data_IF_498565198773
#
_entry.id   IF_498565198773
#
_cell.length_a   1.000
_cell.length_b   1.000
_cell.length_c   1.000
_cell.angle_alpha   90.00
_cell.angle_beta   90.00
_cell.angle_gamma   90.00
#
_symmetry.space_group_name_H-M   'P 1'
#
loop_
_entity.id
_entity.type
_entity.pdbx_description
1 polymer ?
#
# COMPACT_ATOMS: atom_id res chain seq x y z
N UNK A 1 33.88 -6.47 -11.35
CA UNK A 1 32.00 -6.90 -11.72
C UNK A 1 31.20 -6.02 -11.18
N UNK A 2 30.86 -5.18 -12.37
CA UNK A 2 29.38 -4.11 -12.32
C UNK A 2 28.50 -4.46 -11.74
N UNK A 3 27.89 -4.13 -10.14
CA UNK A 3 26.75 -4.53 -9.65
C UNK A 3 25.49 -4.25 -10.56
N UNK A 4 24.72 -5.49 -11.47
CA UNK A 4 23.47 -5.28 -11.89
C UNK A 4 22.74 -3.79 -10.72
N UNK A 5 22.91 -2.61 -10.91
CA UNK A 5 21.55 -2.28 -10.00
C UNK A 5 20.30 -3.14 -10.63
N UNK A 6 19.93 -3.97 -9.65
CA UNK A 6 18.52 -4.19 -9.93
C UNK A 6 17.43 -2.84 -9.64
N UNK A 7 16.50 -2.50 -11.00
CA UNK A 7 15.62 -1.57 -11.07
C UNK A 7 14.66 -1.36 -9.91
N UNK A 8 14.49 -0.81 -9.05
CA UNK A 8 13.30 -1.42 -8.22
C UNK A 8 12.32 -0.84 -8.62
N UNK A 9 11.53 -1.50 -8.56
CA UNK A 9 10.35 -1.16 -9.10
C UNK A 9 8.61 -0.67 -8.00
N UNK A 10 8.52 0.05 -8.52
CA UNK A 10 7.17 0.47 -7.36
C UNK A 10 6.28 0.86 -7.92
N UNK A 11 5.25 0.01 -7.72
CA UNK A 11 3.56 -0.39 -7.94
C UNK A 11 2.99 0.28 -7.12
N UNK A 12 1.76 1.27 -7.70
CA UNK A 12 1.22 1.87 -6.20
C UNK A 12 -0.49 1.47 -6.36
N UNK A 13 -1.14 1.50 -5.50
CA UNK A 13 -2.25 1.03 -5.16
C UNK A 13 -3.44 2.06 -4.60
N UNK A 14 -4.46 2.78 -4.97
CA UNK A 14 -5.47 3.73 -4.35
C UNK A 14 -6.34 3.29 -4.03
N UNK A 15 -6.55 3.89 -2.56
CA UNK A 15 -7.69 3.57 -1.99
C UNK A 15 -8.78 5.20 -1.57
N UNK A 16 -9.75 4.70 -1.37
CA UNK A 16 -10.97 5.89 -1.08
C UNK A 16 -11.14 5.73 0.42
N UNK A 17 -11.23 6.86 1.04
CA UNK A 17 -11.97 6.63 2.20
C UNK A 17 -13.35 5.74 3.18
N UNK A 18 -13.87 5.42 1.79
CA UNK A 18 -15.22 5.09 1.85
C UNK A 18 -14.88 3.59 0.70
N UNK A 19 -13.40 2.80 0.96
CA UNK A 19 -13.29 1.86 0.08
C UNK A 19 -14.59 0.81 0.34
N UNK A 20 -15.53 -0.33 -0.50
CA UNK A 20 -16.01 -1.30 0.27
C UNK A 20 -15.55 -2.20 -0.17
N UNK A 21 -15.86 -3.73 0.08
CA UNK A 21 -14.99 -4.67 0.44
C UNK A 21 -14.94 -5.58 -0.96
N UNK A 22 -15.69 -5.36 -1.33
CA UNK A 22 -15.40 -5.94 -2.90
C UNK A 22 -14.11 -5.14 -3.35
N UNK A 23 -14.02 -3.90 -3.99
CA UNK A 23 -12.79 -2.88 -4.37
C UNK A 23 -11.73 -3.06 -3.30
N UNK A 24 -11.69 -3.36 -2.07
CA UNK A 24 -11.14 -3.65 -1.13
C UNK A 24 -10.03 -4.86 -1.68
N UNK A 25 -10.79 -6.22 -1.73
CA UNK A 25 -10.28 -7.79 -2.08
C UNK A 25 -9.56 -7.55 -3.52
N UNK A 26 -10.41 -6.56 -4.48
CA UNK A 26 -9.69 -6.59 -5.73
C UNK A 26 -8.34 -6.15 -5.63
N UNK A 27 -8.24 -4.70 -4.80
CA UNK A 27 -7.13 -4.26 -4.93
C UNK A 27 -6.21 -4.86 -3.90
N UNK A 28 -6.27 -5.80 -2.97
CA UNK A 28 -5.21 -6.67 -2.25
C UNK A 28 -5.06 -7.61 -3.32
N UNK A 29 -5.85 -8.31 -3.62
CA UNK A 29 -4.99 -9.32 -4.86
C UNK A 29 -3.91 -8.39 -5.74
N UNK A 30 -4.19 -7.77 -6.35
CA UNK A 30 -3.00 -6.69 -6.93
C UNK A 30 -1.75 -6.49 -6.52
N UNK A 31 -2.07 -6.08 -4.64
CA UNK A 31 -1.47 -5.62 -3.74
C UNK A 31 -0.15 -6.95 -3.81
N UNK A 32 -0.90 -8.02 -3.47
CA UNK A 32 0.17 -9.53 -3.29
C UNK A 32 0.82 -9.83 -4.75
N UNK A 33 0.00 -9.51 -6.14
CA UNK A 33 0.46 -10.09 -7.30
C UNK A 33 2.25 -9.25 -7.41
N UNK A 34 1.44 -7.93 -7.00
CA UNK A 34 2.93 -6.62 -6.96
C UNK A 34 4.17 -7.16 -5.91
N UNK A 35 4.05 -7.33 -4.48
CA UNK A 35 4.94 -8.00 -3.97
C UNK A 35 5.16 -9.59 -4.17
N UNK A 36 4.59 -10.59 -5.21
CA UNK A 36 5.13 -11.57 -5.39
C UNK A 36 5.88 -11.28 -6.42
N UNK A 37 5.91 -10.37 -7.76
CA UNK A 37 6.48 -9.75 -8.87
C UNK A 37 8.00 -9.08 -8.46
N UNK A 38 8.26 -9.34 -6.62
CA UNK A 38 9.21 -8.14 -6.56
C UNK A 38 9.09 -6.92 -6.33
N UNK A 39 8.39 -6.39 -6.87
CA UNK A 39 7.94 -4.65 -6.51
C UNK A 39 7.70 -4.51 -5.19
N UNK A 40 8.26 -3.14 -5.50
CA UNK A 40 7.90 -2.03 -4.12
C UNK A 40 6.21 -2.26 -4.10
N UNK A 41 5.40 -2.02 -2.90
CA UNK A 41 4.18 -1.67 -2.96
C UNK A 41 3.90 -0.35 -1.99
N UNK A 42 3.21 1.00 -3.16
CA UNK A 42 3.05 1.89 -2.40
C UNK A 42 1.21 2.53 -2.05
N UNK A 43 0.91 1.95 -1.25
CA UNK A 43 -0.35 1.89 -0.78
C UNK A 43 -0.66 3.14 -0.36
N UNK A 44 -1.87 4.26 -0.66
CA UNK A 44 -2.46 5.27 -0.34
C UNK A 44 -3.96 5.12 -0.31
N UNK A 45 -4.82 5.99 0.57
CA UNK A 45 -5.89 6.69 0.72
C UNK A 45 -5.98 7.97 0.24
N UNK A 46 -6.69 8.63 -0.49
CA UNK A 46 -6.84 9.63 -1.33
C UNK A 46 -7.68 10.14 -0.55
N UNK A 47 -7.80 11.54 0.59
CA UNK A 47 -9.04 12.57 0.68
C UNK A 47 -9.36 13.09 0.17
N UNK A 48 -10.64 13.10 -0.63
CA UNK A 48 -10.86 14.43 -1.46
C UNK A 48 -12.04 15.47 -0.26
N UNK A 49 -11.84 17.05 -0.87
CA UNK A 49 -12.43 17.76 -0.14
C UNK A 49 -12.69 17.18 1.92
N UNK A 50 -13.60 17.31 2.15
CA UNK A 50 -14.44 17.09 3.43
C UNK A 50 -13.97 15.65 3.86
N UNK A 51 -13.93 14.50 3.07
CA UNK A 51 -13.30 13.27 3.80
C UNK A 51 -12.68 13.23 4.37
N UNK A 52 -11.28 14.00 4.70
CA UNK A 52 -10.10 14.24 5.26
C UNK A 52 -10.64 13.32 6.83
N UNK A 53 -11.80 13.87 7.76
CA UNK A 53 -12.37 13.44 8.62
C UNK A 53 -12.48 12.09 8.66
N UNK A 54 -12.41 11.35 7.90
CA UNK A 54 -12.18 10.17 7.89
C UNK A 54 -10.88 8.81 7.66
N UNK A 55 -9.64 10.13 8.29
CA UNK A 55 -8.42 10.22 8.12
C UNK A 55 -8.05 8.79 8.90
N UNK A 56 -8.46 8.31 10.01
CA UNK A 56 -8.76 7.33 10.98
C UNK A 56 -9.16 6.17 10.07
N UNK A 57 -10.14 6.07 9.61
CA UNK A 57 -10.46 5.04 8.48
C UNK A 57 -9.58 4.53 7.63
N UNK A 58 -8.70 5.26 7.13
CA UNK A 58 -7.91 5.14 5.97
C UNK A 58 -7.03 4.59 6.35
N UNK A 59 -6.48 4.86 7.96
CA UNK A 59 -5.42 4.09 8.57
C UNK A 59 -5.63 2.97 9.00
N UNK A 60 -7.03 2.83 9.32
CA UNK A 60 -7.26 1.31 9.65
C UNK A 60 -7.35 0.11 8.81
N UNK A 61 -7.66 0.64 7.32
CA UNK A 61 -7.57 0.37 6.51
C UNK A 61 -5.99 -0.35 5.94
N UNK A 62 -5.02 0.79 5.72
CA UNK A 62 -3.92 0.58 5.40
C UNK A 62 -3.22 -0.05 6.06
N UNK A 63 -3.44 -0.34 7.73
CA UNK A 63 -2.76 -1.25 8.73
C UNK A 63 -3.48 -2.80 8.58
N UNK A 64 -4.53 -2.93 7.99
CA UNK A 64 -5.54 -3.86 7.87
C UNK A 64 -4.77 -4.82 6.80
N UNK A 65 -4.46 -3.86 5.84
CA UNK A 65 -3.25 -4.46 4.11
C UNK A 65 -2.45 -4.94 4.75
N UNK A 66 -1.50 -3.92 5.61
CA UNK A 66 -0.37 -4.34 6.21
C UNK A 66 -0.31 -5.77 6.72
N UNK A 67 -1.21 -5.98 7.48
CA UNK A 67 -1.27 -7.67 8.11
C UNK A 67 -1.57 -8.43 7.58
N UNK A 68 -2.32 -8.13 6.77
CA UNK A 68 -2.99 -9.14 5.58
C UNK A 68 -1.65 -9.30 4.78
N UNK A 69 -0.79 -8.83 4.48
CA UNK A 69 -0.04 -9.05 3.37
C UNK A 69 1.80 -9.13 3.80
N UNK A 70 1.56 -9.15 5.33
CA UNK A 70 3.06 -9.58 6.38
C UNK A 70 3.37 -10.69 5.84
N UNK A 71 2.73 -11.61 4.79
CA UNK A 71 3.96 -12.82 4.48
C UNK A 71 4.23 -12.60 3.49
N UNK A 72 3.69 -12.10 2.75
CA UNK A 72 4.41 -11.23 0.96
C UNK A 72 5.49 -10.24 0.73
N UNK A 73 5.71 -9.28 3.03
CA UNK A 73 6.08 -8.49 2.47
C UNK A 73 6.26 -7.53 3.87
N UNK A 74 7.13 -6.83 4.08
CA UNK A 74 8.02 -6.07 5.28
C UNK A 74 7.55 -4.84 4.99
N UNK A 75 6.39 -4.53 5.99
CA UNK A 75 6.51 -2.78 5.87
C UNK A 75 7.47 -1.60 6.08
N UNK A 76 8.03 -1.13 5.26
CA UNK A 76 9.40 0.21 5.24
C UNK A 76 8.48 1.16 5.95
N UNK A 77 7.48 1.78 5.81
CA UNK A 77 7.07 3.39 6.09
C UNK A 77 5.52 2.99 6.48
N UNK A 78 5.07 3.15 7.99
CA UNK A 78 3.55 3.02 8.10
C UNK A 78 2.98 4.07 7.98
N UNK A 79 1.47 4.05 8.12
CA UNK A 79 0.52 5.38 7.58
C UNK A 79 1.21 6.40 7.72
N UNK A 80 1.20 7.47 6.86
CA UNK A 80 1.71 8.97 7.28
C UNK A 80 0.72 9.49 6.05
N UNK A 81 -0.07 10.58 6.91
CA UNK A 81 -0.77 11.60 6.76
C UNK A 81 0.41 12.40 5.65
N UNK A 82 0.54 12.81 4.49
CA UNK A 82 0.70 14.27 3.50
C UNK A 82 0.07 14.80 2.47
N UNK A 83 -0.29 15.70 3.55
CA UNK A 83 -1.74 16.95 2.55
C UNK A 83 -3.02 16.10 2.31
N UNK A 84 -3.20 15.41 1.25
CA UNK A 84 -4.52 15.11 0.82
C UNK A 84 -4.36 13.31 1.13
N UNK A 85 -3.24 12.84 0.93
CA UNK A 85 -2.74 11.15 0.90
C UNK A 85 -2.48 11.02 2.05
N UNK A 86 -3.17 9.70 2.62
CA UNK A 86 -2.39 8.70 3.60
C UNK A 86 -1.29 7.43 2.95
N UNK A 87 0.06 7.56 3.13
CA UNK A 87 0.21 6.59 2.74
C UNK A 87 1.48 5.64 2.78
N UNK A 88 1.72 4.55 2.48
CA UNK A 88 2.12 3.30 3.21
C UNK A 88 2.96 2.47 2.14
N UNK A 89 3.74 2.34 2.92
CA UNK A 89 4.97 1.27 1.72
C UNK A 89 5.17 -0.17 2.46
N UNK A 90 5.26 -0.96 1.23
CA UNK A 90 5.63 -2.62 1.65
C UNK A 90 6.61 -3.15 0.48
N UNK A 91 7.87 -2.83 1.01
CA UNK A 91 9.02 -4.04 0.46
C UNK A 91 8.39 -5.46 -0.11
N UNK A 92 8.60 -6.19 -0.38
CA UNK A 92 8.61 -7.38 -0.95
C UNK A 92 9.25 -8.25 -0.03
N UNK A 93 8.91 -9.02 0.04
CA UNK A 93 9.91 -10.08 0.96
C UNK A 93 10.90 -10.65 0.49
N UNK A 94 12.11 -10.80 -0.08
CA UNK A 94 13.14 -11.64 -0.42
C UNK A 94 12.92 -13.19 -0.60
N UNK A 95 12.64 -13.85 -1.65
CA UNK A 95 13.06 -15.31 -1.11
C UNK A 95 14.51 -15.90 -0.88
#
# INVERSE_FOLDING_TARGET
MKAKASKVIIKEIRFGPNTDDHDYEFKKKHAEKFLKEGAKLKAYVFFKGRSIIYKDKGEILLLKLAQELEELGKVEQLPRLEGKRMTMFIAPKKK
#
